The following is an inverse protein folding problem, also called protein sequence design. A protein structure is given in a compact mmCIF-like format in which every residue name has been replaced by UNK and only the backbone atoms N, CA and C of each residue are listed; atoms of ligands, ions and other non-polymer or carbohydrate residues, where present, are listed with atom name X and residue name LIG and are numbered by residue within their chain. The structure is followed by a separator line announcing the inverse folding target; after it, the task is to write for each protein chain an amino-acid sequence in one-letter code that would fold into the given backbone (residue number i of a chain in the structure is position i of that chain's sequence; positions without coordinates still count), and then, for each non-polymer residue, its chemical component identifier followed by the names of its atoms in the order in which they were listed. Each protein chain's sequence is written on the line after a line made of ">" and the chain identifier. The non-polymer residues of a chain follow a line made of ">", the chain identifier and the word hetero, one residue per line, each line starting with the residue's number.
data_IF_564852150071
#
_entry.id   IF_564852150071
#
_cell.length_a   1.000
_cell.length_b   1.000
_cell.length_c   1.000
_cell.angle_alpha   90.00
_cell.angle_beta   90.00
_cell.angle_gamma   90.00
#
_symmetry.space_group_name_H-M   'P 1'
#
loop_
_entity.id
_entity.type
_entity.pdbx_description
1 polymer ?
#
# COMPACT_ATOMS: atom_id res chain seq x y z
N UNK A 1 -26.94 -1.82 -23.30
CA UNK A 1 -26.48 -1.00 -22.27
C UNK A 1 -26.49 -1.79 -20.97
N UNK A 2 -24.13 -1.77 -20.91
CA UNK A 2 -24.12 -2.39 -19.72
C UNK A 2 -24.19 -0.82 -18.23
N UNK A 3 -24.80 -1.35 -17.13
CA UNK A 3 -25.37 -0.25 -16.36
C UNK A 3 -23.78 -0.19 -15.87
N UNK A 4 -23.35 0.84 -15.16
CA UNK A 4 -22.15 1.10 -14.52
C UNK A 4 -21.92 0.13 -13.40
N UNK A 5 -21.11 -0.53 -12.82
CA UNK A 5 -20.77 -1.04 -11.75
C UNK A 5 -21.48 -0.28 -10.19
N UNK A 6 -22.67 -0.93 -9.73
CA UNK A 6 -22.92 0.15 -8.82
C UNK A 6 -22.18 -0.51 -7.80
N UNK A 7 -21.92 1.26 -7.63
CA UNK A 7 -20.84 1.63 -6.47
C UNK A 7 -21.79 1.07 -4.70
N UNK A 8 -21.08 0.19 -4.43
CA UNK A 8 -22.00 -0.21 -3.18
C UNK A 8 -21.51 0.83 -2.60
N UNK A 9 -22.84 1.40 -2.03
CA UNK A 9 -22.46 2.68 -0.77
C UNK A 9 -22.17 1.85 0.35
N UNK A 10 -20.61 2.35 0.64
CA UNK A 10 -19.88 1.81 1.94
C UNK A 10 -20.90 2.27 2.59
N UNK A 11 -21.31 1.84 3.36
CA UNK A 11 -22.02 2.50 4.58
C UNK A 11 -20.91 2.32 5.72
N UNK A 12 -20.14 3.48 5.62
CA UNK A 12 -18.88 4.14 6.49
C UNK A 12 -19.46 4.23 7.67
N UNK A 13 -19.03 3.31 8.29
CA UNK A 13 -20.30 3.41 10.11
C UNK A 13 -19.26 4.61 10.68
N UNK A 14 -19.74 4.60 11.56
CA UNK A 14 -18.83 5.93 12.37
C UNK A 14 -17.38 5.57 12.81
N UNK A 15 -17.38 4.17 13.74
CA UNK A 15 -16.29 3.34 13.56
C UNK A 15 -15.17 3.33 12.46
N UNK A 16 -15.66 3.27 11.25
CA UNK A 16 -14.74 3.18 9.80
C UNK A 16 -14.00 4.24 10.07
N UNK A 17 -14.77 5.18 10.01
CA UNK A 17 -14.18 7.06 9.88
C UNK A 17 -13.38 6.98 10.98
N UNK A 18 -13.35 6.71 12.00
CA UNK A 18 -12.62 6.74 13.25
C UNK A 18 -11.23 6.05 13.61
N UNK A 19 -11.55 5.15 12.65
CA UNK A 19 -10.09 4.15 12.09
C UNK A 19 -9.33 4.78 10.67
N UNK A 20 -10.16 5.33 10.36
CA UNK A 20 -9.29 5.77 9.24
C UNK A 20 -8.40 7.39 9.34
N UNK A 21 -9.03 8.20 10.37
CA UNK A 21 -8.56 8.81 11.29
C UNK A 21 -7.22 8.80 12.08
N UNK A 22 -7.65 7.92 12.78
CA UNK A 22 -6.25 7.41 13.20
C UNK A 22 -4.89 6.95 12.68
N UNK A 23 -5.04 6.50 11.59
CA UNK A 23 -4.79 5.44 11.04
C UNK A 23 -4.02 6.87 10.82
N UNK A 24 -4.50 7.50 9.51
CA UNK A 24 -3.99 8.89 9.15
C UNK A 24 -2.89 9.76 9.87
N UNK A 25 -3.43 10.15 11.01
CA UNK A 25 -2.76 11.10 12.16
C UNK A 25 -1.63 10.66 12.59
N UNK A 26 -2.14 9.05 13.04
CA UNK A 26 -0.53 8.19 13.34
C UNK A 26 0.46 8.22 11.93
N UNK A 27 -0.16 8.17 10.87
CA UNK A 27 1.05 7.97 9.89
C UNK A 27 1.66 9.51 9.83
N UNK A 28 1.03 10.47 10.15
CA UNK A 28 1.29 11.93 9.66
C UNK A 28 2.47 12.05 10.73
N UNK A 29 2.37 11.45 12.30
CA UNK A 29 3.27 11.88 13.19
C UNK A 29 4.38 10.70 12.73
N UNK A 30 4.42 9.57 12.22
CA UNK A 30 5.64 8.86 11.59
C UNK A 30 6.33 9.48 11.00
N UNK A 31 5.53 9.86 9.77
CA UNK A 31 6.59 11.02 8.71
C UNK A 31 7.23 11.95 9.27
N UNK A 32 6.59 12.74 9.72
CA UNK A 32 7.03 14.11 10.95
C UNK A 32 8.31 13.61 11.88
N UNK A 33 8.44 12.57 12.03
CA UNK A 33 9.57 11.78 13.41
C UNK A 33 11.08 11.59 12.26
N UNK A 34 10.78 11.05 11.35
CA UNK A 34 11.24 10.65 10.12
C UNK A 34 11.70 11.90 9.43
N UNK A 35 11.08 12.67 8.70
CA UNK A 35 11.42 14.15 8.34
C UNK A 35 12.58 14.95 9.11
N UNK A 36 12.33 15.17 10.48
CA UNK A 36 12.62 15.58 11.42
C UNK A 36 14.07 15.17 12.16
N UNK A 37 14.53 14.08 11.64
CA UNK A 37 15.14 13.39 12.15
C UNK A 37 16.87 13.92 12.13
N UNK A 38 17.21 14.37 12.68
CA UNK A 38 19.19 14.62 12.52
C UNK A 38 19.95 13.28 12.38
N UNK A 39 21.02 13.21 11.94
CA UNK A 39 21.86 12.35 11.38
C UNK A 39 22.37 11.84 13.01
N UNK A 40 22.14 10.83 13.74
CA UNK A 40 23.39 10.89 15.12
C UNK A 40 22.18 10.65 15.82
N UNK A 41 21.08 11.16 15.99
CA UNK A 41 19.77 10.78 17.46
C UNK A 41 19.32 9.82 17.46
N UNK A 42 20.37 8.82 18.63
CA UNK A 42 19.48 7.31 18.72
C UNK A 42 18.78 7.71 19.46
N UNK A 43 18.02 6.75 19.00
CA UNK A 43 17.03 5.18 19.50
C UNK A 43 16.00 5.18 19.76
N UNK A 44 15.22 6.03 19.84
CA UNK A 44 13.23 6.59 20.42
C UNK A 44 12.79 7.18 18.94
N UNK A 45 12.45 6.61 17.86
CA UNK A 45 11.65 6.95 16.67
C UNK A 45 11.57 5.78 15.57
N UNK A 46 10.18 5.94 14.77
CA UNK A 46 10.19 5.41 13.37
C UNK A 46 11.69 5.04 12.80
N UNK A 47 12.04 3.47 12.29
CA UNK A 47 12.74 3.22 11.59
C UNK A 47 12.77 2.90 10.39
N UNK A 48 12.90 3.39 9.72
CA UNK A 48 12.74 3.32 7.99
C UNK A 48 13.98 1.95 7.91
N UNK A 49 13.22 1.01 7.69
CA UNK A 49 13.59 -0.55 6.88
C UNK A 49 14.40 0.08 5.53
N UNK A 50 15.38 -0.39 5.07
CA UNK A 50 16.06 -0.35 3.46
C UNK A 50 17.30 -1.64 3.94
N UNK A 51 16.87 -2.15 2.76
CA UNK A 51 17.75 -3.54 2.60
C UNK A 51 19.11 -2.97 2.02
N UNK A 52 20.08 -3.01 3.04
CA UNK A 52 21.75 -2.59 3.21
C UNK A 52 22.04 -3.59 2.03
N UNK A 53 22.19 -5.11 2.09
CA UNK A 53 22.27 -5.73 1.32
C UNK A 53 21.36 -6.88 0.56
N UNK A 54 21.56 -6.48 -0.84
CA UNK A 54 20.50 -6.80 -1.46
C UNK A 54 21.18 -8.28 -1.86
N UNK A 55 20.11 -9.21 -1.91
CA UNK A 55 20.03 -10.66 -1.31
C UNK A 55 20.49 -11.04 -3.38
N UNK A 56 21.84 -11.95 -3.42
CA UNK A 56 22.34 -12.37 -4.18
C UNK A 56 21.12 -13.27 -5.10
N UNK A 57 20.13 -13.82 -4.39
CA UNK A 57 19.32 -14.69 -5.26
C UNK A 57 18.19 -14.06 -6.30
N UNK A 58 18.00 -12.22 -5.59
CA UNK A 58 17.30 -11.70 -6.37
C UNK A 58 18.22 -10.47 -7.12
N UNK A 59 19.34 -10.82 -7.41
CA UNK A 59 19.77 -10.27 -8.44
C UNK A 59 19.18 -9.73 -10.00
N UNK A 60 18.90 -10.99 -10.54
CA UNK A 60 17.97 -10.95 -11.39
C UNK A 60 16.82 -10.76 -11.29
N UNK A 61 15.99 -10.24 -10.01
CA UNK A 61 14.47 -10.11 -9.91
C UNK A 61 13.96 -9.13 -10.65
N UNK A 62 12.90 -9.60 -11.57
CA UNK A 62 12.02 -8.53 -11.85
C UNK A 62 11.01 -8.46 -11.33
N UNK A 63 10.59 -7.36 -10.47
CA UNK A 63 9.32 -7.12 -9.97
C UNK A 63 8.10 -7.28 -10.55
N UNK A 64 7.17 -8.02 -9.84
CA UNK A 64 5.85 -8.13 -10.91
C UNK A 64 5.21 -6.77 -10.81
N UNK A 65 4.50 -6.10 -11.37
CA UNK A 65 3.51 -5.32 -11.42
C UNK A 65 2.48 -5.53 -11.05
N UNK A 66 2.14 -5.59 -9.91
CA UNK A 66 0.90 -6.19 -9.25
C UNK A 66 -0.52 -5.32 -10.02
N UNK A 67 -0.43 -4.65 -10.58
CA UNK A 67 -1.71 -3.26 -11.54
C UNK A 67 -1.83 -3.80 -12.62
N UNK A 68 -0.36 -4.08 -13.22
CA UNK A 68 -0.54 -5.16 -14.75
C UNK A 68 -0.68 -6.61 -14.64
N UNK A 69 -0.40 -6.74 -13.40
CA UNK A 69 -1.01 -8.77 -13.41
C UNK A 69 -1.96 -9.08 -13.12
N UNK A 70 -3.02 -7.79 -12.14
CA UNK A 70 -4.07 -8.00 -12.04
C UNK A 70 -5.25 -7.62 -13.17
N UNK A 71 -4.89 -6.87 -14.11
CA UNK A 71 -5.60 -6.51 -14.60
C UNK A 71 -4.98 -7.25 -16.38
N UNK A 72 -4.72 -8.04 -16.23
CA UNK A 72 -4.19 -9.14 -17.23
C UNK A 72 -5.34 -10.87 -16.43
N UNK A 73 -4.89 -10.53 -15.72
CA UNK A 73 -5.95 -11.71 -14.87
C UNK A 73 -7.70 -11.59 -14.78
N UNK A 74 -7.21 -10.11 -14.92
CA UNK A 74 -8.89 -9.82 -15.24
C UNK A 74 -9.53 -10.09 -16.59
N UNK A 75 -8.59 -9.67 -17.32
CA UNK A 75 -8.87 -9.87 -18.95
C UNK A 75 -8.69 -11.58 -18.81
N UNK A 76 -7.73 -12.58 -18.61
CA UNK A 76 -7.92 -14.23 -18.68
C UNK A 76 -9.09 -14.37 -17.93
N UNK A 77 -10.29 -13.79 -17.17
CA UNK A 77 -11.03 -14.45 -16.39
C UNK A 77 -12.30 -14.45 -17.44
N UNK A 78 -12.49 -13.34 -17.86
CA UNK A 78 -13.38 -12.90 -18.69
C UNK A 78 -13.50 -13.57 -19.93
N UNK A 79 -12.38 -14.05 -20.44
CA UNK A 79 -11.99 -14.90 -21.82
C UNK A 79 -12.07 -16.21 -21.76
N UNK A 80 -11.93 -16.97 -20.40
CA UNK A 80 -12.50 -18.16 -20.19
C UNK A 80 -13.90 -18.74 -19.69
N UNK A 81 -14.57 -17.57 -19.59
CA UNK A 81 -16.07 -17.65 -19.16
C UNK A 81 -17.11 -17.67 -19.83
N UNK A 82 -16.36 -17.24 -21.03
CA UNK A 82 -17.43 -17.59 -22.35
C UNK A 82 -17.30 -18.99 -23.21
#
# INVERSE_FOLDING_TARGET
>A
MISPPTTTEENYTVAHEENVRFVYEAWQQVEQQLDNREPGEGGSGPVQYTEKTPSPELKDFVPIDLEDWWAQQFLAKIKNGS
#
